data_IF_152398575889
#
_entry.id   IF_152398575889
#
_cell.length_a   1.000
_cell.length_b   1.000
_cell.length_c   1.000
_cell.angle_alpha   90.00
_cell.angle_beta   90.00
_cell.angle_gamma   90.00
#
_symmetry.space_group_name_H-M   'P 1'
#
loop_
_entity.id
_entity.type
_entity.pdbx_description
1 polymer ?
#
# COMPACT_ATOMS: atom_id res chain seq x y z
N UNK A 1 31.54 -14.27 0.87
CA UNK A 1 31.94 -13.26 0.80
C UNK A 1 31.56 -11.88 2.12
N UNK A 2 32.83 -11.62 2.59
CA UNK A 2 32.45 -10.56 4.03
C UNK A 2 31.73 -9.37 3.30
N UNK A 3 30.04 -9.22 3.80
CA UNK A 3 29.71 -8.15 3.51
C UNK A 3 30.16 -7.30 4.14
N UNK A 4 30.67 -6.01 3.58
CA UNK A 4 31.00 -4.67 3.97
C UNK A 4 29.76 -4.59 5.19
N UNK A 5 30.21 -4.34 6.49
CA UNK A 5 28.42 -3.72 7.47
C UNK A 5 28.76 -1.93 7.15
N UNK A 6 29.42 -1.25 6.16
CA UNK A 6 29.63 -0.13 6.38
C UNK A 6 29.26 0.10 4.75
N UNK A 7 28.53 1.11 4.19
CA UNK A 7 28.53 1.91 2.80
C UNK A 7 28.08 3.21 2.37
N UNK A 8 28.49 4.23 1.61
CA UNK A 8 27.70 5.14 1.23
C UNK A 8 26.89 5.34 1.21
N UNK A 9 25.43 6.03 1.44
CA UNK A 9 23.97 6.19 0.51
C UNK A 9 23.92 7.64 0.43
N UNK A 10 23.41 7.56 -0.78
CA UNK A 10 22.66 8.83 -1.48
C UNK A 10 20.70 9.07 -1.09
N UNK A 11 20.68 10.69 -0.70
CA UNK A 11 19.35 10.68 -1.41
C UNK A 11 19.45 11.71 -2.26
N UNK A 12 18.36 12.25 -3.12
CA UNK A 12 18.18 12.67 -4.28
C UNK A 12 16.99 13.67 -3.67
N UNK A 13 17.16 15.14 -3.86
CA UNK A 13 16.25 15.92 -4.36
C UNK A 13 16.17 16.90 -5.74
N UNK A 14 14.69 16.76 -6.51
CA UNK A 14 14.82 17.70 -7.36
C UNK A 14 13.59 18.25 -7.44
N UNK A 15 13.21 18.75 -8.78
CA UNK A 15 11.92 19.25 -9.06
C UNK A 15 11.33 17.94 -10.51
N UNK A 16 10.41 17.68 -10.40
CA UNK A 16 9.91 16.92 -11.68
C UNK A 16 9.25 18.35 -12.12
N UNK A 17 9.32 17.89 -13.38
CA UNK A 17 8.51 19.21 -14.73
C UNK A 17 7.68 17.92 -14.81
N UNK A 18 5.73 18.20 -14.82
CA UNK A 18 4.73 17.24 -15.44
C UNK A 18 4.61 17.21 -16.73
N UNK A 19 4.25 15.87 -17.18
CA UNK A 19 4.71 16.01 -18.81
C UNK A 19 5.92 15.95 -19.41
N UNK A 20 6.60 16.36 -18.78
CA UNK A 20 8.60 16.34 -19.61
C UNK A 20 8.77 14.97 -18.91
N UNK A 21 8.31 13.55 -18.97
CA UNK A 21 9.36 12.72 -18.71
C UNK A 21 10.69 12.17 -19.16
N UNK A 22 10.75 12.58 -20.07
CA UNK A 22 12.23 12.72 -20.79
C UNK A 22 13.09 13.32 -20.27
N UNK A 23 12.95 14.62 -20.07
CA UNK A 23 13.71 15.49 -18.84
C UNK A 23 13.68 15.24 -17.39
N UNK A 24 12.47 14.42 -16.84
CA UNK A 24 12.89 13.96 -15.45
C UNK A 24 13.54 12.81 -15.63
N UNK A 25 13.76 11.86 -16.39
CA UNK A 25 14.53 10.70 -16.08
C UNK A 25 16.04 11.37 -17.09
N UNK A 26 16.52 11.75 -17.82
CA UNK A 26 17.75 12.47 -18.19
C UNK A 26 18.21 13.37 -16.88
N UNK A 27 17.40 14.18 -16.07
CA UNK A 27 18.00 14.60 -14.98
C UNK A 27 18.24 13.88 -13.81
N UNK A 28 17.17 12.71 -13.09
CA UNK A 28 17.41 11.93 -12.93
C UNK A 28 18.73 10.49 -12.61
N UNK A 29 18.61 10.15 -14.56
CA UNK A 29 19.76 9.56 -14.95
C UNK A 29 21.54 10.47 -14.55
N UNK A 30 21.24 11.46 -14.12
CA UNK A 30 22.40 12.53 -14.68
C UNK A 30 22.95 12.45 -12.61
N UNK A 31 21.55 12.66 -11.91
CA UNK A 31 22.20 12.87 -10.84
C UNK A 31 22.54 11.55 -9.38
N UNK A 32 21.79 10.43 -10.32
CA UNK A 32 22.31 8.87 -9.86
C UNK A 32 23.57 8.33 -10.85
N UNK A 33 23.70 8.46 -11.65
CA UNK A 33 25.24 8.23 -12.07
C UNK A 33 26.01 9.23 -11.54
N UNK A 34 26.03 10.94 -10.72
CA UNK A 34 26.58 11.24 -10.14
C UNK A 34 26.79 10.84 -8.77
N UNK A 35 25.70 10.75 -8.16
CA UNK A 35 25.91 10.09 -6.59
C UNK A 35 26.98 8.59 -6.69
N UNK A 36 26.55 7.87 -7.91
CA UNK A 36 26.84 6.59 -7.32
C UNK A 36 28.97 6.61 -8.39
N UNK A 37 29.19 7.88 -8.78
CA UNK A 37 30.40 8.08 -9.18
C UNK A 37 31.11 8.21 -7.92
N UNK A 38 30.24 9.36 -7.30
CA UNK A 38 30.62 9.40 -5.83
C UNK A 38 31.06 8.43 -4.68
N UNK A 39 30.71 7.18 -5.16
CA UNK A 39 30.77 5.83 -3.96
C UNK A 39 29.64 5.51 -4.03
N UNK A 40 28.44 5.90 -3.83
CA UNK A 40 27.04 5.87 -3.24
C UNK A 40 26.74 4.70 -3.61
N UNK A 41 26.28 3.51 -2.57
CA UNK A 41 26.20 2.19 -3.25
C UNK A 41 24.22 1.92 -3.33
N UNK A 42 23.61 2.64 -2.01
CA UNK A 42 22.86 2.69 -2.16
C UNK A 42 22.06 4.16 -2.67
N UNK A 43 21.09 4.40 -3.65
CA UNK A 43 20.83 5.56 -4.24
C UNK A 43 18.65 6.02 -3.63
N UNK A 44 18.57 6.67 -3.54
CA UNK A 44 17.08 7.08 -3.21
C UNK A 44 16.85 8.34 -4.37
N UNK A 45 15.45 7.92 -4.91
CA UNK A 45 15.22 9.01 -5.67
C UNK A 45 13.50 9.26 -5.20
N UNK A 46 13.03 10.52 -5.24
CA UNK A 46 11.85 11.26 -4.74
C UNK A 46 10.63 9.87 -5.60
N UNK A 47 9.03 10.46 -5.02
CA UNK A 47 8.03 9.58 -5.51
C UNK A 47 7.75 10.53 -6.69
N UNK A 48 7.23 9.13 -7.60
CA UNK A 48 6.64 9.65 -8.85
C UNK A 48 8.16 10.90 -9.66
N UNK A 49 9.36 10.95 -9.23
CA UNK A 49 10.41 11.60 -10.29
C UNK A 49 10.03 11.46 -11.35
N UNK A 50 9.96 10.50 -12.44
CA UNK A 50 10.11 10.39 -13.64
C UNK A 50 8.66 11.02 -14.14
N UNK A 51 7.40 11.52 -13.63
CA UNK A 51 6.77 11.85 -14.10
C UNK A 51 5.89 13.77 -13.69
N UNK A 52 6.39 13.42 -12.67
CA UNK A 52 5.08 14.37 -11.61
C UNK A 52 4.52 13.71 -10.78
N UNK A 53 3.56 14.69 -9.58
CA UNK A 53 2.75 13.84 -8.93
C UNK A 53 1.07 14.22 -8.97
N UNK A 54 0.83 15.34 -9.58
CA UNK A 54 -0.36 16.06 -9.19
C UNK A 54 -1.11 15.44 -10.10
N UNK A 55 -1.45 14.26 -10.77
CA UNK A 55 -2.25 13.81 -11.61
C UNK A 55 -4.15 14.12 -11.63
N UNK A 56 -4.96 14.21 -12.40
CA UNK A 56 -5.99 14.82 -12.27
C UNK A 56 -7.05 13.45 -12.24
N UNK A 57 -6.94 12.61 -13.17
CA UNK A 57 -7.64 11.30 -13.62
C UNK A 57 -6.62 10.19 -14.02
N UNK A 58 -7.05 9.07 -14.36
CA UNK A 58 -6.84 8.34 -14.92
C UNK A 58 -6.22 8.26 -16.49
N UNK A 59 -7.05 8.90 -17.26
CA UNK A 59 -6.98 9.55 -18.28
C UNK A 59 -5.64 10.27 -18.76
N UNK A 60 -5.27 11.42 -17.75
CA UNK A 60 -4.16 12.18 -17.86
C UNK A 60 -2.49 11.46 -17.51
N UNK A 61 -2.76 10.55 -16.33
CA UNK A 61 -1.86 9.84 -16.42
C UNK A 61 -0.93 8.55 -17.49
N UNK A 62 -2.07 8.10 -18.39
CA UNK A 62 -2.31 7.25 -19.02
C UNK A 62 -1.36 7.27 -19.79
N UNK A 63 -0.43 8.01 -20.92
CA UNK A 63 0.36 8.08 -21.26
C UNK A 63 1.70 7.80 -20.46
N UNK A 64 2.22 7.66 -19.29
CA UNK A 64 3.46 7.76 -18.77
C UNK A 64 3.43 6.34 -17.77
N UNK A 65 2.27 5.86 -17.36
CA UNK A 65 2.40 4.69 -16.49
C UNK A 65 3.48 3.52 -17.58
N UNK A 66 4.28 2.90 -17.27
CA UNK A 66 5.04 1.81 -17.66
C UNK A 66 4.92 0.27 -16.54
N UNK A 67 5.29 -0.70 -17.32
CA UNK A 67 5.27 -2.48 -16.31
C UNK A 67 6.48 -2.01 -15.99
N UNK A 68 6.49 -2.92 -15.05
CA UNK A 68 8.02 -3.03 -14.25
C UNK A 68 8.50 -4.61 -14.09
N UNK A 69 9.29 -4.98 -14.51
CA UNK A 69 10.24 -4.17 -15.71
C UNK A 69 9.73 -3.41 -16.95
N UNK A 70 10.31 -2.23 -17.14
CA UNK A 70 9.84 -1.42 -18.34
C UNK A 70 10.97 -0.43 -18.99
N UNK A 71 10.86 0.42 -19.36
CA UNK A 71 11.74 1.41 -20.51
C UNK A 71 12.14 2.34 -19.09
N UNK A 72 11.72 3.06 -18.18
CA UNK A 72 12.60 3.68 -17.17
C UNK A 72 13.39 2.55 -16.62
N UNK A 73 12.98 1.65 -16.15
CA UNK A 73 13.58 0.73 -14.91
C UNK A 73 14.84 0.26 -15.40
N UNK A 74 15.28 -0.21 -16.45
CA UNK A 74 15.94 -0.43 -17.79
C UNK A 74 17.44 0.35 -17.89
N UNK A 75 17.01 2.04 -18.08
CA UNK A 75 17.79 3.05 -17.54
C UNK A 75 18.19 2.91 -16.60
N UNK A 76 17.76 2.91 -15.27
CA UNK A 76 18.58 2.73 -14.35
C UNK A 76 18.96 1.69 -14.07
N UNK A 77 18.53 0.42 -14.38
CA UNK A 77 19.48 -0.91 -14.26
C UNK A 77 21.21 -0.77 -14.61
N UNK A 78 21.29 0.11 -16.01
CA UNK A 78 22.66 0.13 -16.44
C UNK A 78 23.69 0.68 -15.46
N UNK A 79 22.79 2.00 -14.65
CA UNK A 79 23.63 2.81 -13.70
C UNK A 79 24.00 1.97 -12.74
N UNK A 80 23.19 1.01 -12.05
CA UNK A 80 23.52 -0.20 -10.87
C UNK A 80 24.48 -1.17 -11.70
N UNK A 81 23.93 -1.30 -12.81
CA UNK A 81 24.99 -2.44 -13.62
C UNK A 81 26.64 -1.79 -13.52
N UNK A 82 26.79 -0.61 -14.26
CA UNK A 82 28.15 -0.14 -13.96
C UNK A 82 28.63 0.48 -13.00
N UNK A 83 27.98 0.80 -11.76
CA UNK A 83 28.92 1.24 -10.77
C UNK A 83 28.60 0.03 -9.40
N UNK A 84 28.19 -0.55 -9.64
CA UNK A 84 27.69 -1.73 -8.87
C UNK A 84 26.80 -1.32 -7.38
N UNK A 85 25.92 -0.70 -8.01
CA UNK A 85 24.94 0.00 -6.91
C UNK A 85 23.39 -0.30 -7.06
N UNK A 86 22.73 0.51 -5.78
CA UNK A 86 21.62 -0.15 -5.71
C UNK A 86 20.53 1.73 -6.06
N UNK A 87 19.57 1.44 -6.80
CA UNK A 87 18.35 2.57 -7.03
C UNK A 87 17.12 2.23 -6.75
N UNK A 88 16.49 3.49 -5.72
CA UNK A 88 15.28 3.08 -5.66
C UNK A 88 14.51 4.29 -6.52
N UNK A 89 13.71 4.12 -7.30
CA UNK A 89 12.89 4.33 -8.17
C UNK A 89 11.62 4.71 -8.36
N UNK A 90 11.05 6.10 -7.57
CA UNK A 90 9.84 6.45 -7.69
C UNK A 90 8.95 6.38 -9.41
N UNK A 91 8.08 5.64 -9.94
CA UNK A 91 7.47 5.88 -10.83
C UNK A 91 5.86 5.27 -11.00
N UNK A 92 4.31 5.85 -11.98
CA UNK A 92 3.81 5.53 -12.07
C UNK A 92 3.71 4.12 -12.85
N UNK A 93 3.23 2.89 -11.95
CA UNK A 93 3.34 1.44 -12.54
C UNK A 93 1.91 1.56 -12.99
N UNK A 94 2.02 0.42 -14.31
CA UNK A 94 0.65 -0.43 -15.13
C UNK A 94 0.76 -1.69 -14.64
N UNK A 95 0.15 -2.56 -14.50
CA UNK A 95 0.03 -3.97 -14.27
C UNK A 95 -0.61 -4.58 -15.48
N UNK A 96 0.11 -5.42 -16.22
CA UNK A 96 -0.34 -5.82 -17.74
C UNK A 96 -1.72 -6.88 -17.18
N UNK A 97 -1.42 -7.34 -16.28
CA UNK A 97 -3.16 -8.78 -16.21
C UNK A 97 -3.68 -7.81 -15.50
N UNK A 98 -3.91 -6.88 -14.61
CA UNK A 98 -5.07 -6.38 -14.61
C UNK A 98 -5.59 -4.73 -15.01
N UNK A 99 -4.47 -4.09 -15.55
CA UNK A 99 -4.95 -3.00 -16.22
C UNK A 99 -4.73 -1.90 -14.92
N UNK A 100 -4.56 -1.66 -14.06
CA UNK A 100 -4.64 -1.12 -12.81
C UNK A 100 -2.96 -0.59 -12.84
N UNK A 101 -3.48 0.89 -12.37
CA UNK A 101 -2.74 1.54 -12.13
C UNK A 101 -2.14 1.92 -10.78
N UNK A 102 -0.63 1.98 -10.12
CA UNK A 102 -0.16 2.00 -9.00
C UNK A 102 1.09 3.20 -8.73
N UNK A 103 1.19 3.74 -7.70
CA UNK A 103 1.92 4.61 -6.91
C UNK A 103 3.28 3.44 -6.60
N UNK A 104 4.47 3.45 -7.40
CA UNK A 104 5.17 2.23 -7.10
C UNK A 104 6.69 2.90 -7.28
N UNK A 105 7.22 2.54 -5.42
CA UNK A 105 8.68 2.05 -5.61
C UNK A 105 9.17 0.87 -5.91
N UNK A 106 10.50 1.21 -6.97
CA UNK A 106 11.01 -0.05 -7.37
C UNK A 106 12.61 0.09 -6.88
N UNK A 107 13.00 -1.45 -6.46
CA UNK A 107 14.72 -1.31 -5.97
C UNK A 107 14.80 -2.12 -7.10
N UNK A 108 16.47 -1.52 -7.84
CA UNK A 108 16.86 -1.98 -8.54
C UNK A 108 18.45 -1.96 -8.07
N UNK A 109 18.68 -3.59 -8.63
CA UNK A 109 20.46 -3.48 -8.35
C UNK A 109 21.22 -4.07 -9.68
N UNK A 110 22.40 -4.38 -9.35
CA UNK A 110 23.26 -4.58 -10.30
C UNK A 110 22.83 -5.88 -11.18
N UNK A 111 22.48 -6.75 -10.66
CA UNK A 111 21.45 -7.75 -11.44
C UNK A 111 20.53 -7.97 -11.84
N UNK A 112 19.58 -6.46 -11.85
CA UNK A 112 18.35 -6.48 -12.08
C UNK A 112 17.42 -5.97 -10.94
N UNK A 113 15.96 -5.98 -11.19
CA UNK A 113 15.16 -5.74 -10.52
C UNK A 113 15.03 -6.42 -9.09
N UNK A 114 15.18 -5.95 -7.67
CA UNK A 114 15.16 -6.84 -6.45
C UNK A 114 13.89 -7.07 -6.06
N UNK A 115 13.33 -6.17 -6.32
CA UNK A 115 11.31 -5.90 -6.15
C UNK A 115 11.19 -4.60 -6.37
N UNK A 116 9.74 -4.71 -6.43
CA UNK A 116 8.83 -3.48 -5.82
C UNK A 116 7.90 -3.17 -4.51
N UNK A 117 7.49 -2.39 -4.42
CA UNK A 117 6.54 -1.55 -3.03
C UNK A 117 5.38 -0.80 -4.07
N UNK A 118 3.92 -1.27 -3.82
CA UNK A 118 3.02 -0.26 -4.37
C UNK A 118 2.36 0.56 -3.03
N UNK A 119 2.06 1.57 -3.19
CA UNK A 119 1.95 2.66 -2.11
C UNK A 119 0.75 2.20 -1.74
N UNK A 120 0.56 1.87 -0.23
CA UNK A 120 -0.50 1.28 0.80
C UNK A 120 -1.64 2.33 0.93
N UNK A 121 -0.76 3.55 0.89
CA UNK A 121 -1.65 4.36 2.00
C UNK A 121 -1.60 6.05 0.79
N UNK A 122 -3.09 5.95 0.18
CA UNK A 122 -2.66 7.01 -1.24
C UNK A 122 -3.31 8.29 -0.43
N UNK A 123 -2.60 9.22 -0.75
CA UNK A 123 -2.93 10.59 -0.97
C UNK A 123 -2.98 11.28 -1.48
N UNK A 124 -4.78 11.70 -1.33
CA UNK A 124 -5.42 12.94 -2.01
C UNK A 124 -5.63 12.54 -3.32
N UNK A 125 -4.31 13.22 -4.22
CA UNK A 125 -4.38 12.67 -5.60
C UNK A 125 -4.67 11.60 -6.29
N UNK A 126 -3.91 10.71 -5.47
CA UNK A 126 -3.83 9.15 -5.97
C UNK A 126 -4.50 8.31 -6.48
N UNK A 127 -6.00 8.57 -5.09
CA UNK A 127 -7.47 7.82 -5.46
C UNK A 127 -7.77 8.42 -6.85
N UNK A 128 -7.98 9.23 -7.97
CA UNK A 128 -8.45 9.85 -9.16
C UNK A 128 -7.70 8.88 -10.18
N UNK A 129 -6.69 7.86 -10.08
CA UNK A 129 -5.58 7.41 -10.92
C UNK A 129 -4.89 6.12 -11.04
N UNK A 130 -5.03 6.29 -9.41
CA UNK A 130 -3.90 4.63 -8.65
C UNK A 130 -4.99 3.54 -7.67
N UNK A 131 -4.79 2.53 -7.94
CA UNK A 131 -5.31 1.74 -6.98
C UNK A 131 -4.44 1.58 -5.95
N UNK A 132 -4.83 1.26 -4.95
CA UNK A 132 -3.99 1.10 -3.53
C UNK A 132 -3.22 -0.32 -3.58
N UNK A 133 -1.93 0.26 -3.12
CA UNK A 133 -0.82 -1.30 -3.23
C UNK A 133 -1.81 -2.59 -2.56
N UNK A 134 -1.39 -3.73 -3.45
CA UNK A 134 -2.39 -4.85 -2.89
C UNK A 134 -0.98 -6.27 -2.65
N UNK A 135 0.26 -5.44 -1.93
CA UNK A 135 1.20 -6.32 -1.44
C UNK A 135 1.35 -5.90 -0.23
N UNK A 136 1.70 -6.47 1.24
CA UNK A 136 2.63 -6.07 2.41
C UNK A 136 3.34 -5.41 2.47
N UNK A 137 3.64 -5.03 3.17
CA UNK A 137 5.13 -4.29 3.31
C UNK A 137 6.41 -5.36 3.73
N UNK A 138 6.81 -5.46 2.17
CA UNK A 138 8.23 -6.25 2.26
C UNK A 138 9.56 -5.62 2.55
N UNK A 139 10.66 -6.39 3.11
CA UNK A 139 11.70 -6.31 3.54
C UNK A 139 12.41 -7.22 2.25
N UNK A 140 13.34 -6.21 1.15
CA UNK A 140 14.49 -6.83 0.46
C UNK A 140 15.68 -7.00 1.33
N UNK A 141 15.95 -8.67 1.02
CA UNK A 141 17.42 -9.15 1.29
C UNK A 141 18.38 -8.71 0.21
N UNK A 142 19.36 -7.88 0.44
CA UNK A 142 20.44 -7.30 -0.62
C UNK A 142 21.96 -8.00 0.22
N UNK A 143 22.87 -7.30 -0.83
CA UNK A 143 24.18 -7.02 0.08
C UNK A 143 24.57 -6.30 0.74
N UNK A 144 24.26 -4.90 0.55
CA UNK A 144 23.53 -3.90 1.25
C UNK A 144 22.79 -3.84 2.76
N UNK A 145 22.48 -5.23 3.05
CA UNK A 145 21.35 -5.77 4.05
C UNK A 145 20.09 -5.59 3.83
N UNK A 146 19.35 -5.78 4.51
CA UNK A 146 17.57 -5.63 4.49
C UNK A 146 17.46 -4.26 4.05
N UNK A 147 16.34 -3.77 3.31
CA UNK A 147 16.23 -2.89 2.46
C UNK A 147 14.63 -2.98 2.55
N UNK A 148 13.75 -2.21 3.32
CA UNK A 148 12.21 -1.73 3.27
C UNK A 148 12.58 -0.90 2.46
N UNK A 149 10.48 -0.26 1.76
CA UNK A 149 10.46 0.84 0.77
C UNK A 149 8.80 1.17 1.21
N UNK A 150 8.93 2.74 1.60
CA UNK A 150 7.58 2.71 1.94
C UNK A 150 7.47 4.63 0.81
N UNK A 151 6.59 4.55 0.24
CA UNK A 151 6.06 5.87 -0.68
C UNK A 151 5.00 6.96 0.15
N UNK A 152 5.55 8.10 0.53
CA UNK A 152 5.08 9.04 0.98
C UNK A 152 4.28 9.15 2.32
N UNK A 153 2.63 9.11 2.14
CA UNK A 153 2.07 8.57 3.53
C UNK A 153 1.88 7.52 4.18
N UNK A 154 2.79 6.24 3.37
CA UNK A 154 3.16 4.85 4.19
C UNK A 154 4.01 5.42 5.59
N UNK A 155 4.63 6.11 5.42
CA UNK A 155 5.52 6.52 6.20
C UNK A 155 4.50 7.19 7.50
N UNK A 156 3.56 7.50 7.30
CA UNK A 156 3.28 8.71 7.85
C UNK A 156 2.13 7.60 9.34
N UNK A 157 2.16 6.64 8.65
CA UNK A 157 1.25 5.55 9.97
C UNK A 157 2.80 4.86 10.18
N UNK A 158 2.71 4.64 11.74
CA UNK A 158 3.74 3.83 12.11
C UNK A 158 3.87 2.50 12.04
N UNK A 159 2.56 2.00 11.90
CA UNK A 159 2.30 0.62 11.66
C UNK A 159 3.54 -0.04 10.15
N UNK A 160 3.69 0.97 9.07
CA UNK A 160 3.86 0.57 8.23
C UNK A 160 5.71 0.57 8.38
N UNK A 161 6.55 0.84 8.73
CA UNK A 161 7.62 1.29 9.21
C UNK A 161 7.81 0.26 10.37
N UNK A 162 7.10 0.04 11.01
CA UNK A 162 7.42 -1.06 12.44
C UNK A 162 7.05 -2.54 11.91
N UNK A 163 6.21 -2.72 10.64
CA UNK A 163 6.46 -3.87 10.12
C UNK A 163 7.45 -4.24 9.55
N UNK A 164 7.73 -3.51 8.65
CA UNK A 164 9.55 -3.42 7.83
C UNK A 164 10.70 -3.44 8.69
N UNK A 165 10.21 -2.77 10.16
CA UNK A 165 11.73 -2.87 10.80
C UNK A 165 11.52 -4.33 11.60
N UNK A 166 10.32 -4.69 12.47
CA UNK A 166 9.94 -6.04 12.80
C UNK A 166 10.36 -7.36 11.47
N UNK A 167 9.96 -7.33 10.78
CA UNK A 167 10.42 -7.89 9.50
C UNK A 167 12.23 -7.83 9.41
N UNK A 168 13.03 -6.63 10.12
CA UNK A 168 14.51 -6.80 10.18
C UNK A 168 14.97 -6.06 9.24
N UNK A 169 14.33 -4.82 8.79
CA UNK A 169 14.82 -3.97 7.87
C UNK A 169 16.01 -2.69 8.65
N UNK A 170 16.92 -3.31 7.82
CA UNK A 170 18.25 -2.57 8.35
C UNK A 170 18.03 -1.07 7.94
N UNK A 171 17.76 -0.81 6.82
CA UNK A 171 17.28 0.56 6.09
C UNK A 171 16.15 0.61 5.33
N UNK A 172 14.88 1.67 5.80
CA UNK A 172 13.72 2.36 5.33
C UNK A 172 14.38 3.34 3.82
N UNK A 173 13.95 3.31 2.55
CA UNK A 173 13.98 3.68 1.50
C UNK A 173 12.41 4.84 1.62
N UNK A 174 12.27 5.88 2.03
CA UNK A 174 11.36 6.47 1.93
C UNK A 174 10.95 7.39 0.80
N UNK A 175 10.52 7.43 -0.64
CA UNK A 175 10.45 8.27 -1.33
C UNK A 175 9.18 9.43 -1.33
N UNK A 176 9.00 10.56 -1.64
CA UNK A 176 7.81 11.47 -0.86
C UNK A 176 7.76 12.27 -2.19
N UNK A 177 6.86 12.89 -2.18
CA UNK A 177 5.94 14.23 -2.48
C UNK A 177 5.50 15.08 -1.06
N UNK A 178 6.55 15.72 -0.21
CA UNK A 178 6.10 15.49 0.61
C UNK A 178 5.84 17.31 0.54
N UNK A 179 4.75 17.99 1.63
CA UNK A 179 4.37 19.46 1.31
C UNK A 179 3.94 20.58 2.80
N UNK A 180 3.80 21.11 2.81
CA UNK A 180 3.38 22.54 4.09
C UNK A 180 3.74 21.90 5.54
N UNK A 181 5.10 21.16 5.09
CA UNK A 181 5.33 21.56 6.51
C UNK A 181 7.28 21.63 6.51
N UNK A 182 7.88 21.37 7.98
CA UNK A 182 9.40 22.13 7.94
C UNK A 182 9.96 20.59 7.79
N UNK A 183 10.72 20.73 7.45
CA UNK A 183 11.32 19.75 6.96
C UNK A 183 13.11 19.62 7.55
N UNK A 184 14.00 18.69 7.44
CA UNK A 184 13.32 17.46 7.89
C UNK A 184 12.29 17.12 8.71
N UNK A 185 11.25 16.42 8.70
CA UNK A 185 9.99 16.70 9.17
C UNK A 185 10.13 15.45 10.46
N UNK A 186 9.41 16.34 11.57
CA UNK A 186 9.60 15.31 13.35
C UNK A 186 9.32 13.89 13.00
N UNK A 187 7.92 13.54 11.95
CA UNK A 187 8.26 11.69 12.26
C UNK A 187 8.87 10.94 11.41
N UNK A 188 9.67 11.78 10.00
CA UNK A 188 10.50 11.20 9.48
C UNK A 188 11.83 10.78 10.74
N UNK A 189 11.91 11.45 11.25
CA UNK A 189 12.43 11.27 12.06
C UNK A 189 11.97 10.51 13.54
N UNK A 190 11.10 10.49 13.88
CA UNK A 190 10.73 9.42 14.84
C UNK A 190 10.55 7.77 14.11
N UNK A 191 10.57 8.11 13.09
CA UNK A 191 10.54 6.79 12.35
C UNK A 191 11.27 5.69 12.26
N UNK A 192 12.87 6.68 12.12
CA UNK A 192 13.92 5.84 12.35
C UNK A 192 14.76 5.41 13.64
N UNK A 193 14.39 6.30 14.54
CA UNK A 193 14.76 6.76 15.88
C UNK A 193 14.07 5.01 16.90
N UNK A 194 12.66 4.97 16.49
CA UNK A 194 11.71 4.02 17.42
C UNK A 194 11.94 3.06 16.62
N UNK A 195 12.27 2.88 15.30
CA UNK A 195 12.62 1.34 14.72
C UNK A 195 13.95 1.29 14.62
N UNK A 196 14.88 1.80 15.09
CA UNK A 196 15.83 1.63 15.18
C UNK A 196 16.63 1.20 13.97
N UNK A 197 16.54 1.77 12.83
CA UNK A 197 16.44 1.22 11.38
C UNK A 197 17.22 3.05 10.52
N UNK A 198 17.83 3.10 9.72
CA UNK A 198 17.91 4.38 8.97
C UNK A 198 17.42 4.13 7.94
N UNK A 199 16.52 5.37 7.90
CA UNK A 199 15.45 6.34 6.42
C UNK A 199 16.25 6.86 6.16
N UNK A 200 16.28 7.19 4.95
CA UNK A 200 16.93 7.99 3.70
C UNK A 200 15.22 7.93 3.18
N UNK A 201 15.08 9.61 2.98
CA UNK A 201 14.19 10.22 2.67
C UNK A 201 14.81 11.00 1.43
N UNK A 202 13.48 10.67 0.32
CA UNK A 202 13.81 11.51 -1.32
C UNK A 202 12.69 12.14 -1.37
N UNK A 203 12.61 13.02 -1.05
CA UNK A 203 11.38 13.83 -1.26
C UNK A 203 12.19 15.01 -2.81
N UNK A 204 11.05 15.43 -3.25
CA UNK A 204 10.91 16.39 -4.63
C UNK A 204 10.81 18.13 -3.43
N UNK A 205 11.04 18.79 -4.90
CA UNK A 205 10.60 20.12 -4.19
C UNK A 205 10.53 20.70 -5.20
N UNK A 206 9.63 21.93 -5.00
CA UNK A 206 9.29 22.82 -6.33
C UNK A 206 7.47 23.32 -5.99
N UNK A 207 7.10 23.33 -7.32
CA UNK A 207 6.28 24.24 -7.06
C UNK A 207 5.27 23.40 -8.65
N UNK A 208 4.51 22.66 -8.20
CA UNK A 208 3.07 21.51 -9.56
C UNK A 208 1.92 21.73 -9.00
N UNK A 209 1.25 22.38 -9.85
CA UNK A 209 -0.90 22.48 -10.24
C UNK A 209 -0.64 23.66 -8.58
N UNK A 210 -0.33 24.62 -8.63
CA UNK A 210 -0.28 25.16 -6.98
C UNK A 210 0.09 24.55 -5.81
N UNK A 211 0.29 23.22 -5.79
CA UNK A 211 1.12 22.66 -4.80
C UNK A 211 2.66 22.50 -4.39
N UNK A 212 3.04 23.40 -3.65
CA UNK A 212 4.29 23.33 -3.33
C UNK A 212 4.35 22.47 -2.37
N UNK A 213 5.80 22.10 -2.88
CA UNK A 213 6.23 20.40 -2.21
C UNK A 213 7.85 21.08 -1.22
N UNK A 214 8.11 21.31 -0.25
CA UNK A 214 8.56 21.42 0.48
C UNK A 214 10.51 20.74 0.69
N UNK A 215 10.88 20.01 -0.25
CA UNK A 215 12.26 19.08 -0.36
C UNK A 215 12.56 18.74 1.48
N UNK A 216 13.71 19.12 1.28
CA UNK A 216 14.61 18.60 3.03
C UNK A 216 14.48 17.10 2.80
N UNK A 217 15.04 16.52 1.53
CA UNK A 217 15.55 15.37 1.49
C UNK A 217 16.68 15.15 2.42
N UNK A 218 17.17 13.73 3.25
CA UNK A 218 17.63 13.65 4.48
C UNK A 218 17.73 12.20 4.56
N UNK A 219 19.04 11.78 5.25
CA UNK A 219 19.57 10.54 5.86
C UNK A 219 19.70 10.62 7.18
N UNK A 220 18.80 10.10 7.93
CA UNK A 220 18.70 9.92 9.24
C UNK A 220 19.10 8.57 10.02
N UNK A 221 19.95 8.72 11.01
CA UNK A 221 20.40 7.44 11.78
C UNK A 221 19.11 6.85 12.62
N UNK A 222 19.43 5.89 12.90
CA UNK A 222 18.90 4.10 14.32
C UNK A 222 18.75 5.38 15.28
N UNK A 223 19.16 6.12 15.84
CA UNK A 223 19.09 7.28 16.74
C UNK A 223 18.39 8.32 16.65
N UNK A 224 17.73 8.78 15.47
CA UNK A 224 16.66 9.83 15.06
C UNK A 224 18.06 11.00 14.69
N UNK A 225 19.09 10.77 15.13
CA UNK A 225 20.02 12.40 14.40
C UNK A 225 19.92 12.19 12.94
N UNK A 226 20.17 13.46 12.46
CA UNK A 226 19.72 13.41 10.51
C UNK A 226 21.55 13.62 10.35
N UNK A 227 21.74 12.67 9.55
CA UNK A 227 23.57 12.26 9.18
C UNK A 227 23.36 13.41 7.93
N UNK A 228 22.55 13.54 6.88
CA UNK A 228 22.47 14.86 6.06
C UNK A 228 21.65 15.26 5.61
N UNK A 229 21.25 16.25 5.20
CA UNK A 229 19.71 17.08 4.57
C UNK A 229 20.60 18.03 3.32
N UNK A 230 19.37 17.90 2.15
CA UNK A 230 19.17 19.03 1.64
C UNK A 230 17.96 20.04 1.68
N UNK A 231 18.77 21.02 2.34
CA UNK A 231 17.57 22.57 2.48
C UNK A 231 17.06 23.08 1.37
N UNK A 232 17.43 23.17 0.26
CA UNK A 232 16.88 23.97 -0.84
C UNK A 232 17.38 23.56 -2.19
N UNK A 233 16.66 23.43 -3.70
CA UNK A 233 17.06 23.44 -4.48
C UNK A 233 16.77 21.54 -4.89
N UNK A 234 17.84 21.57 -6.22
CA UNK A 234 18.17 20.35 -6.65
C UNK A 234 19.05 20.13 -5.83
N UNK A 235 19.61 18.68 -5.63
CA UNK A 235 20.77 18.38 -5.24
C UNK A 235 21.22 16.72 -4.43
N UNK A 236 21.76 16.79 -3.96
CA UNK A 236 22.61 15.19 -3.63
C UNK A 236 22.85 15.10 -2.05
N UNK A 237 22.61 14.28 -0.92
CA UNK A 237 22.89 14.46 0.02
C UNK A 237 23.34 12.83 0.61
N UNK A 238 24.66 12.99 1.14
CA UNK A 238 25.19 11.51 1.39
C UNK A 238 25.59 11.12 3.00
N UNK A 239 25.76 10.00 3.02
CA UNK A 239 25.97 9.85 4.35
C UNK A 239 26.54 7.92 4.66
N UNK A 240 27.45 7.71 5.64
CA UNK A 240 27.61 6.69 5.69
C UNK A 240 26.68 5.47 6.59
N UNK A 241 26.70 4.78 5.76
CA UNK A 241 25.51 3.93 6.71
C UNK A 241 26.51 2.22 7.78
N UNK A 242 25.60 2.16 8.65
CA UNK A 242 26.81 1.26 9.10
C UNK A 242 25.60 0.13 9.85
N UNK A 243 25.63 -0.96 9.08
CA UNK A 243 24.18 -1.79 9.67
C UNK A 243 24.57 -2.33 10.99
N UNK A 244 25.48 -2.19 11.83
CA UNK A 244 26.15 -2.72 12.70
C UNK A 244 25.24 -1.99 14.10
N UNK A 245 24.85 -0.58 13.64
CA UNK A 245 24.14 0.19 14.68
C UNK A 245 22.62 -0.28 14.46
N UNK A 246 22.12 -0.21 13.30
CA UNK A 246 20.13 -0.68 13.46
C UNK A 246 20.18 -2.01 13.67
N UNK A 247 21.43 -2.64 13.86
CA UNK A 247 21.20 -4.38 13.98
C UNK A 247 20.93 -4.62 15.63
N UNK A 248 21.43 -3.81 16.09
CA UNK A 248 21.23 -3.16 17.56
C UNK A 248 20.36 -3.20 18.23
N UNK A 249 19.21 -2.87 17.51
CA UNK A 249 17.37 -2.47 17.60
C UNK A 249 17.29 -2.08 19.05
N UNK A 250 18.57 -1.21 19.28
CA UNK A 250 18.21 -0.24 20.65
C UNK A 250 17.72 0.84 20.51
N UNK A 251 17.17 1.16 21.10
CA UNK A 251 16.50 2.87 21.31
C UNK A 251 16.32 3.34 23.09
N UNK A 252 17.38 4.25 22.78
CA UNK A 252 17.66 4.89 24.13
C UNK A 252 18.41 3.72 25.05
N UNK A 253 19.32 3.21 24.63
CA UNK A 253 19.73 1.87 25.61
C UNK A 253 19.02 0.44 25.42
N UNK A 254 17.92 0.55 25.63
CA UNK A 254 16.80 -0.60 25.62
C UNK A 254 16.73 -1.18 24.02
N UNK A 255 16.53 -2.74 24.51
CA UNK A 255 16.14 -3.39 23.32
C UNK A 255 14.56 -3.45 23.49
N UNK A 256 14.09 -2.66 22.81
CA UNK A 256 12.47 -2.26 22.80
C UNK A 256 11.70 -2.93 21.70
N UNK A 257 12.64 -3.81 21.00
CA UNK A 257 11.85 -5.06 20.24
C UNK A 257 11.62 -5.92 20.85
N UNK A 258 12.58 -6.71 21.75
CA UNK A 258 11.83 -7.69 22.76
C UNK A 258 11.12 -7.36 24.12
N UNK A 259 10.80 -6.09 23.95
CA UNK A 259 9.63 -5.73 24.87
C UNK A 259 8.38 -5.39 24.68
N UNK A 260 8.26 -5.80 22.55
CA UNK A 260 7.10 -5.54 22.72
C UNK A 260 6.01 -6.77 23.58
N UNK A 261 4.86 -6.87 23.00
CA UNK A 261 4.09 -7.25 23.43
C UNK A 261 2.53 -7.88 22.42
N UNK A 262 2.96 -8.25 21.17
CA UNK A 262 2.17 -8.23 20.19
C UNK A 262 1.06 -8.88 20.29
N UNK A 263 0.96 -9.86 21.40
CA UNK A 263 -0.33 -10.47 22.03
C UNK A 263 -1.47 -9.67 22.17
N UNK A 264 -1.14 -8.16 22.98
CA UNK A 264 -1.88 -7.11 23.04
C UNK A 264 -2.27 -6.49 21.68
N UNK A 265 -1.73 -6.40 20.98
CA UNK A 265 -2.21 -5.25 18.92
C UNK A 265 -3.01 -6.38 18.52
N UNK A 266 -3.76 -7.05 18.65
CA UNK A 266 -4.71 -7.47 17.37
C UNK A 266 -5.69 -6.57 16.71
N UNK A 267 -6.18 -5.66 17.82
CA UNK A 267 -6.88 -4.55 17.29
C UNK A 267 -6.68 -3.54 16.23
N UNK A 268 -5.02 -3.68 16.61
CA UNK A 268 -4.65 -2.50 15.50
C UNK A 268 -4.49 -3.15 14.12
N UNK A 269 -4.95 -4.63 13.86
CA UNK A 269 -5.11 -5.28 12.40
C UNK A 269 -6.71 -4.99 11.94
N UNK A 270 -7.33 -4.68 12.79
CA UNK A 270 -8.87 -4.03 12.35
C UNK A 270 -8.46 -2.54 11.57
N UNK A 271 -9.02 -2.77 10.02
CA UNK A 271 -9.03 -1.85 9.05
C UNK A 271 -9.27 -0.90 9.51
N UNK A 272 -9.13 0.71 9.58
CA UNK A 272 -9.49 1.88 9.98
C UNK A 272 -9.18 2.78 9.17
N UNK A 273 -9.91 3.44 7.82
CA UNK A 273 -9.71 4.13 7.26
C UNK A 273 -10.39 3.91 5.81
N UNK A 274 -11.34 5.06 5.74
CA UNK A 274 -11.59 5.55 5.20
C UNK A 274 -11.95 7.19 4.91
N UNK A 275 -11.34 7.92 4.38
CA UNK A 275 -10.96 9.14 4.23
C UNK A 275 -11.94 9.91 4.45
N UNK A 276 -12.48 11.13 4.69
CA UNK A 276 -13.89 12.24 4.65
C UNK A 276 -13.88 12.34 3.29
N UNK A 277 -15.29 12.07 2.69
CA UNK A 277 -15.34 12.13 1.01
C UNK A 277 -15.71 13.66 0.77
N UNK A 278 -15.88 14.41 1.61
CA UNK A 278 -16.08 15.61 1.34
C UNK A 278 -14.70 16.70 1.33
N UNK A 279 -13.52 15.93 1.86
CA UNK A 279 -12.37 16.94 1.31
C UNK A 279 -12.01 16.40 0.09
N UNK A 280 -12.14 15.18 -0.43
CA UNK A 280 -11.59 14.38 -1.64
C UNK A 280 -12.72 15.03 -2.79
N UNK A 281 -14.25 15.36 -2.50
CA UNK A 281 -14.38 16.34 -3.72
C UNK A 281 -14.04 17.77 -3.84
N UNK A 282 -13.40 18.10 -2.49
CA UNK A 282 -13.30 19.76 -3.03
C UNK A 282 -12.18 20.46 -3.76
N UNK A 283 -11.11 19.14 -3.55
CA UNK A 283 -9.93 19.71 -4.03
C UNK A 283 -9.45 20.17 -5.55
N UNK A 284 -8.94 21.19 -5.74
CA UNK A 284 -8.79 21.50 -7.41
C UNK A 284 -10.01 22.45 -8.06
N UNK A 285 -11.03 22.56 -6.89
CA UNK A 285 -12.21 23.42 -7.34
C UNK A 285 -12.88 22.98 -8.83
N UNK A 286 -12.71 21.82 -9.35
CA UNK A 286 -13.38 21.23 -10.27
C UNK A 286 -14.56 19.98 -9.75
N UNK A 287 -15.76 20.19 -10.34
CA UNK A 287 -17.22 19.81 -10.26
C UNK A 287 -17.71 19.57 -8.32
N UNK A 288 -17.69 20.57 -7.45
CA UNK A 288 -17.94 20.82 -6.64
C UNK A 288 -19.06 19.62 -6.43
N UNK A 289 -19.07 19.03 -5.46
CA UNK A 289 -20.07 18.03 -4.91
C UNK A 289 -21.72 19.29 -4.77
N UNK A 290 -22.83 19.02 -5.63
CA UNK A 290 -24.23 19.43 -5.69
C UNK A 290 -24.18 19.49 -4.63
N UNK A 291 -25.23 20.90 -3.97
CA UNK A 291 -25.22 21.15 -2.76
C UNK A 291 -26.11 19.78 -2.53
N UNK A 292 -25.80 19.30 -0.96
CA UNK A 292 -26.77 17.29 -0.66
C UNK A 292 -28.08 18.23 -0.57
N UNK A 293 -29.01 17.26 -0.25
CA UNK A 293 -30.61 17.20 -0.02
C UNK A 293 -30.58 16.64 0.95
N UNK A 294 -31.48 16.66 1.94
CA UNK A 294 -32.03 16.03 3.06
C UNK A 294 -33.03 14.80 2.15
N UNK A 295 -32.26 13.53 2.59
CA UNK A 295 -32.52 12.64 2.57
C UNK A 295 -33.61 11.62 3.46
N UNK A 296 -34.40 10.57 3.30
CA UNK A 296 -34.57 9.72 4.14
C UNK A 296 -34.62 8.05 3.54
N UNK A 297 -33.99 7.51 3.82
CA UNK A 297 -33.28 6.20 3.46
C UNK A 297 -34.22 5.19 4.70
N UNK A 298 -34.30 4.17 3.64
CA UNK A 298 -35.29 2.89 4.23
C UNK A 298 -34.50 1.87 4.27
N UNK A 299 -34.11 0.61 5.57
CA UNK A 299 -33.38 -0.21 5.16
C UNK A 299 -34.55 -1.36 5.20
N UNK A 300 -33.89 -2.89 4.54
CA UNK A 300 -34.86 -3.87 4.65
C UNK A 300 -34.50 -4.90 5.36
N UNK A 301 -35.28 -5.48 5.98
CA UNK A 301 -34.92 -6.94 6.88
C UNK A 301 -35.52 -7.98 6.43
N UNK A 302 -35.14 -9.47 5.49
CA UNK A 302 -35.48 -10.59 5.07
C UNK A 302 -34.62 -11.19 5.21
N UNK A 303 -35.26 -12.71 5.55
CA UNK A 303 -34.06 -14.09 4.94
C UNK A 303 -34.13 -13.80 3.46
N UNK A 304 -33.25 -13.56 2.75
CA UNK A 304 -33.00 -14.21 1.42
C UNK A 304 -33.31 -16.00 0.61
N UNK A 305 -34.39 -15.79 0.31
CA UNK A 305 -33.92 -17.88 -0.34
C UNK A 305 -33.04 -17.63 -1.60
N UNK A 306 -32.93 -18.84 -1.99
CA UNK A 306 -31.85 -19.16 -3.09
C UNK A 306 -32.73 -19.17 -4.68
N UNK A 307 -34.07 -18.43 -4.42
CA UNK A 307 -34.77 -18.40 -5.46
C UNK A 307 -34.89 -17.06 -5.88
N UNK A 308 -34.50 -16.32 -6.64
CA UNK A 308 -34.57 -15.14 -7.15
C UNK A 308 -36.11 -14.34 -7.45
N UNK A 309 -36.85 -15.04 -8.15
CA UNK A 309 -38.76 -14.97 -8.58
C UNK A 309 -38.72 -14.48 -6.75
N UNK A 310 -39.12 -15.77 -5.69
CA UNK A 310 -39.29 -15.44 -4.72
C UNK A 310 -38.64 -14.33 -4.03
N UNK A 311 -37.37 -14.35 -4.03
CA UNK A 311 -36.46 -12.65 -3.15
C UNK A 311 -37.29 -11.56 -4.40
N UNK A 312 -37.45 -11.71 -5.28
CA UNK A 312 -37.81 -10.37 -6.09
C UNK A 312 -39.40 -9.82 -5.73
N UNK A 313 -39.87 -10.92 -5.46
CA UNK A 313 -41.69 -10.79 -4.51
C UNK A 313 -41.56 -10.22 -3.77
N UNK A 314 -40.93 -10.53 -2.67
CA UNK A 314 -40.63 -10.07 -1.04
C UNK A 314 -39.79 -8.71 -1.41
N UNK A 315 -38.61 -8.07 -2.06
CA UNK A 315 -37.86 -7.18 -2.52
C UNK A 315 -39.30 -6.09 -2.67
N UNK A 316 -39.73 -6.85 -4.02
CA UNK A 316 -41.25 -5.57 -4.46
C UNK A 316 -42.47 -5.43 -2.79
N UNK A 317 -42.89 -6.32 -2.70
CA UNK A 317 -43.43 -6.24 -1.41
C UNK A 317 -43.19 -4.98 -0.60
N UNK A 318 -41.77 -5.01 -0.18
CA UNK A 318 -41.29 -4.19 0.93
C UNK A 318 -40.94 -3.13 0.24
N UNK A 319 -40.67 -2.94 -0.83
CA UNK A 319 -40.48 -1.42 -1.27
C UNK A 319 -41.84 -0.79 -1.39
N UNK A 320 -42.95 -1.53 -2.07
CA UNK A 320 -44.18 -0.48 -2.06
C UNK A 320 -45.01 -0.23 -0.64
N UNK A 321 -44.56 -0.92 0.53
CA UNK A 321 -45.59 -0.85 1.64
C UNK A 321 -44.41 -0.04 2.49
N UNK A 322 -43.03 0.51 1.84
CA UNK A 322 -42.05 1.34 2.26
C UNK A 322 -42.11 2.41 1.72
N UNK A 323 -42.31 2.79 0.34
CA UNK A 323 -42.68 4.09 -0.30
C UNK A 323 -44.43 4.11 -0.12
N UNK A 324 -45.51 3.48 0.34
CA UNK A 324 -46.80 3.74 0.73
C UNK A 324 -46.49 4.46 1.69
N UNK A 325 -46.02 4.34 2.84
CA UNK A 325 -45.99 4.45 4.34
C UNK A 325 -44.90 5.84 4.49
N UNK A 326 -43.70 5.35 4.11
CA UNK A 326 -42.43 6.26 4.78
C UNK A 326 -41.91 7.30 3.58
N UNK A 327 -42.01 6.71 2.38
CA UNK A 327 -41.65 7.65 1.09
C UNK A 327 -39.92 7.79 0.96
N UNK A 328 -39.44 6.80 1.24
CA UNK A 328 -37.79 7.12 1.38
C UNK A 328 -37.60 7.23 -0.25
N UNK A 329 -36.47 8.18 -0.11
CA UNK A 329 -35.77 8.31 -1.26
C UNK A 329 -34.45 7.35 -1.86
N UNK A 330 -34.69 6.26 -0.86
CA UNK A 330 -33.85 4.78 -1.19
C UNK A 330 -33.96 4.20 -0.41
N UNK A 331 -33.74 2.75 -1.05
CA UNK A 331 -34.07 1.51 -0.18
C UNK A 331 -33.06 0.35 0.30
N UNK A 332 -32.58 0.05 1.39
CA UNK A 332 -31.50 -0.89 1.17
C UNK A 332 -32.04 -2.17 1.71
N UNK A 333 -31.64 -2.85 0.46
CA UNK A 333 -31.90 -4.47 0.80
C UNK A 333 -30.41 -5.37 1.51
N UNK A 334 -30.54 -6.50 2.17
CA UNK A 334 -29.40 -7.24 2.70
C UNK A 334 -28.50 -7.54 1.60
N UNK A 335 -27.39 -8.09 2.01
CA UNK A 335 -26.58 -8.32 0.66
C UNK A 335 -27.25 -10.12 0.28
N UNK A 336 -26.72 -10.02 -0.90
CA UNK A 336 -27.45 -11.26 -1.30
C UNK A 336 -28.33 -11.29 -1.22
N UNK A 337 -29.77 -10.52 -1.44
CA UNK A 337 -30.98 -10.40 -1.16
C UNK A 337 -31.73 -10.55 -2.49
N UNK A 338 -30.74 -10.43 -3.96
CA UNK A 338 -31.61 -11.02 -5.07
C UNK A 338 -31.35 -12.21 -5.42
N UNK A 339 -30.15 -13.57 -4.83
CA UNK A 339 -29.54 -14.14 -5.30
C UNK A 339 -29.36 -15.27 -4.38
N UNK A 340 -29.65 -15.41 -3.18
CA UNK A 340 -29.04 -15.93 -2.11
C UNK A 340 -28.05 -16.13 -1.58
N UNK A 341 -28.40 -17.06 -0.64
CA UNK A 341 -26.52 -17.19 0.28
C UNK A 341 -26.06 -18.50 -0.23
N UNK A 342 -26.93 -19.75 -0.32
CA UNK A 342 -26.16 -21.02 -0.54
C UNK A 342 -25.43 -21.25 -1.38
N UNK A 343 -25.60 -21.36 -2.50
CA UNK A 343 -24.89 -20.97 -3.80
C UNK A 343 -24.91 -19.98 -4.97
N UNK A 344 -24.19 -19.07 -4.36
CA UNK A 344 -23.99 -17.70 -5.16
C UNK A 344 -23.76 -17.76 -6.60
N UNK A 345 -22.49 -18.97 -6.79
CA UNK A 345 -21.94 -19.19 -8.32
C UNK A 345 -23.19 -19.70 -8.80
N UNK A 346 -24.35 -21.07 -8.83
CA UNK A 346 -25.62 -20.91 -9.50
C UNK A 346 -26.11 -20.22 -9.32
N UNK A 347 -26.73 -18.81 -9.05
CA UNK A 347 -27.36 -18.43 -8.73
C UNK A 347 -27.21 -16.53 -9.17
N UNK A 348 -25.67 -16.96 -9.46
CA UNK A 348 -25.05 -15.50 -9.98
C UNK A 348 -25.75 -14.57 -11.11
N UNK A 349 -25.68 -13.11 -11.17
CA UNK A 349 -26.53 -12.65 -11.88
C UNK A 349 -25.51 -11.20 -13.04
N UNK A 350 -25.97 -11.59 -14.08
CA UNK A 350 -24.98 -10.39 -14.80
C UNK A 350 -25.77 -8.89 -14.52
N UNK A 351 -24.85 -7.96 -14.53
CA UNK A 351 -25.33 -6.75 -14.46
C UNK A 351 -26.47 -6.24 -15.29
N UNK A 352 -26.37 -6.85 -16.60
CA UNK A 352 -27.87 -6.54 -17.43
C UNK A 352 -28.50 -8.33 -17.63
N UNK A 353 -28.28 -8.62 -16.28
CA UNK A 353 -29.51 -9.61 -16.36
C UNK A 353 -30.68 -9.69 -15.72
N UNK A 354 -31.97 -10.25 -15.79
CA UNK A 354 -33.42 -10.42 -15.35
C UNK A 354 -33.54 -9.68 -14.66
N UNK A 355 -32.77 -10.33 -13.44
CA UNK A 355 -33.25 -9.88 -12.17
C UNK A 355 -33.08 -8.69 -11.91
N UNK A 356 -31.91 -8.22 -12.41
CA UNK A 356 -31.35 -6.47 -12.35
C UNK A 356 -32.06 -5.68 -12.74
N UNK A 357 -32.80 -6.54 -14.07
CA UNK A 357 -33.94 -5.37 -14.69
C UNK A 357 -35.06 -5.38 -14.06
N UNK A 358 -35.55 -6.87 -13.66
CA UNK A 358 -37.31 -6.48 -12.79
C UNK A 358 -36.55 -5.27 -11.54
N UNK A 359 -35.44 -4.90 -10.84
CA UNK A 359 -34.81 -4.36 -9.30
C UNK A 359 -34.85 -3.08 -10.01
N UNK A 360 -34.39 -2.66 -11.26
CA UNK A 360 -34.25 -1.45 -11.79
C UNK A 360 -35.63 -1.03 -11.89
N UNK A 361 -36.68 -1.87 -13.00
CA UNK A 361 -37.65 -1.39 -12.80
C UNK A 361 -38.50 -0.91 -12.05
N UNK A 362 -38.13 -1.75 -11.19
CA UNK A 362 -39.07 -1.58 -9.94
C UNK A 362 -38.78 -0.71 -9.26
N UNK A 363 -37.32 -0.18 -9.12
CA UNK A 363 -36.99 1.35 -8.48
C UNK A 363 -37.37 2.76 -9.54
N UNK A 364 -37.10 2.49 -10.88
CA UNK A 364 -37.96 3.85 -11.71
C UNK A 364 -39.75 3.61 -11.22
N UNK A 365 -40.26 2.56 -11.34
CA UNK A 365 -42.09 2.37 -10.83
C UNK A 365 -41.89 2.79 -9.77
N UNK A 366 -41.65 3.08 -8.72
CA UNK A 366 -41.47 3.31 -6.95
C UNK A 366 -40.45 5.07 -7.11
N UNK A 367 -40.47 5.54 -8.49
CA UNK A 367 -39.14 6.86 -8.05
C UNK A 367 -38.33 6.79 -7.04
N UNK A 368 -38.19 5.47 -6.52
CA UNK A 368 -36.71 5.71 -5.37
C UNK A 368 -35.60 4.92 -5.98
N UNK A 369 -34.67 5.78 -5.45
CA UNK A 369 -33.50 4.45 -5.34
C UNK A 369 -33.57 3.23 -4.43
N UNK A 370 -33.25 2.21 -5.12
CA UNK A 370 -33.03 0.88 -4.64
C UNK A 370 -31.11 0.12 -4.49
N UNK A 371 -30.78 -0.45 -3.72
CA UNK A 371 -29.62 -0.88 -3.76
C UNK A 371 -29.93 -2.10 -3.14
N UNK A 372 -29.16 -3.16 -3.87
CA UNK A 372 -28.95 -5.01 -3.33
C UNK A 372 -28.08 -5.09 -3.64
N UNK A 373 -26.80 -5.63 -2.61
CA UNK A 373 -25.41 -6.23 -2.71
C UNK A 373 -25.70 -7.76 -3.35
N UNK A 374 -24.76 -7.92 -4.36
CA UNK A 374 -24.81 -9.11 -5.08
C UNK A 374 -23.27 -9.37 -5.03
N UNK A 375 -22.93 -10.99 -5.07
CA UNK A 375 -21.18 -11.05 -5.83
C UNK A 375 -21.73 -11.22 -7.32
N UNK A 376 -20.24 -10.56 -7.44
CA UNK A 376 -19.85 -10.98 -9.08
C UNK A 376 -19.44 -12.37 -9.21
N UNK A 377 -19.62 -12.86 -10.39
CA UNK A 377 -19.21 -14.52 -10.76
C UNK A 377 -17.38 -14.06 -11.04
N UNK A 378 -16.80 -14.16 -9.73
CA UNK A 378 -15.03 -14.50 -10.58
C UNK A 378 -15.32 -15.51 -11.54
N UNK A 379 -14.60 -15.47 -12.56
CA UNK A 379 -14.61 -16.73 -13.54
C UNK A 379 -13.23 -17.32 -12.66
N UNK A 380 -13.79 -18.48 -12.14
CA UNK A 380 -12.59 -19.64 -11.19
C UNK A 380 -10.66 -19.39 -12.27
N UNK A 381 -10.41 -19.36 -11.19
CA UNK A 381 -8.59 -20.02 -11.99
C UNK A 381 -8.78 -21.25 -12.49
N UNK A 382 -8.27 -22.07 -13.39
CA UNK A 382 -7.72 -23.20 -13.70
C UNK A 382 -7.64 -24.54 -12.57
N UNK A 383 -8.24 -25.74 -12.80
CA UNK A 383 -8.30 -26.44 -11.92
C UNK A 383 -7.04 -27.06 -11.68
N UNK A 384 -6.99 -26.96 -10.13
CA UNK A 384 -5.39 -27.43 -9.40
C UNK A 384 -5.83 -28.97 -9.58
N UNK A 385 -3.98 -29.42 -10.53
CA UNK A 385 -3.36 -30.74 -10.67
C UNK A 385 -3.55 -31.37 -8.67
N UNK A 386 -4.01 -32.62 -8.85
CA UNK A 386 -4.41 -33.59 -7.66
C UNK A 386 -2.91 -34.16 -7.71
N UNK A 387 -2.21 -33.47 -6.62
CA UNK A 387 -0.98 -34.91 -5.70
C UNK A 387 -0.61 -34.28 -4.65
N UNK A 388 -1.31 -34.45 -3.92
CA UNK A 388 -0.97 -35.92 -2.29
C UNK A 388 -1.90 -36.03 -1.56
N UNK A 389 -2.38 -37.30 -2.26
CA UNK A 389 -2.90 -37.92 -0.48
C UNK A 389 -1.80 -38.64 0.16
N UNK A 390 -2.34 -37.95 1.40
CA UNK A 390 -1.23 -38.40 2.38
C UNK A 390 -2.09 -38.85 3.56
N UNK A 391 -1.78 -40.44 3.50
CA UNK A 391 -2.73 -41.34 4.14
C UNK A 391 -2.60 -40.91 6.09
N UNK A 392 -3.76 -40.94 6.86
CA UNK A 392 -4.36 -41.08 7.90
C UNK A 392 -4.63 -42.18 8.43
N UNK A 393 -2.98 -43.39 8.77
CA UNK A 393 -3.38 -44.22 10.26
C UNK A 393 -3.77 -45.36 9.89
N UNK A 394 -3.34 -46.70 10.61
CA UNK A 394 -4.08 -46.93 11.49
C UNK A 394 -2.50 -47.50 13.09
N UNK A 395 -3.05 -47.30 13.92
CA UNK A 395 -2.77 -47.90 15.24
C UNK A 395 -1.59 -48.37 16.21
N UNK A 396 -1.77 -48.49 17.71
CA UNK A 396 -0.57 -48.71 18.21
C UNK A 396 -0.88 -49.53 19.67
N UNK A 397 -0.29 -50.33 19.72
CA UNK A 397 -0.66 -51.66 20.75
C UNK A 397 -0.14 -52.42 21.25
N UNK A 398 0.05 -53.30 21.99
CA UNK A 398 0.50 -52.82 23.63
C UNK A 398 1.67 -53.10 24.56
N UNK A 399 2.19 -52.36 25.38
CA UNK A 399 3.49 -52.86 26.06
C UNK A 399 3.78 -51.98 27.41
N UNK A 400 3.28 -52.51 28.93
CA UNK A 400 3.86 -52.78 30.36
C UNK A 400 2.96 -51.81 30.73
N UNK A 401 2.28 -51.67 31.92
CA UNK A 401 1.76 -51.17 32.91
C UNK A 401 2.72 -51.54 34.36
N UNK A 402 3.24 -50.83 35.01
CA UNK A 402 3.51 -50.55 36.47
C UNK A 402 4.04 -49.41 36.61
N UNK A 403 4.41 -48.91 38.36
CA UNK A 403 3.48 -48.49 39.20
C UNK A 403 3.86 -47.41 40.20
N UNK A 404 2.68 -46.54 40.63
CA UNK A 404 3.38 -46.19 42.29
C UNK A 404 3.57 -44.18 41.64
N UNK A 405 2.15 -43.74 41.90
CA UNK A 405 2.42 -42.58 43.35
C UNK A 405 3.44 -42.38 44.46
N UNK A 406 3.84 -41.38 45.14
CA UNK A 406 3.05 -39.57 44.93
C UNK A 406 4.38 -39.01 45.02
N UNK A 407 4.51 -37.65 44.64
CA UNK A 407 5.06 -36.53 45.24
C UNK A 407 5.85 -36.27 46.46
N UNK A 408 6.61 -34.84 46.85
CA UNK A 408 7.22 -33.82 45.74
C UNK A 408 8.19 -32.96 45.94
N UNK A 409 8.48 -32.57 45.63
CA UNK A 409 10.25 -31.03 46.43
C UNK A 409 10.73 -30.04 44.77
N UNK A 410 10.64 -28.98 45.56
CA UNK A 410 11.55 -27.92 45.17
C UNK A 410 13.20 -28.83 44.15
N UNK A 411 13.63 -27.53 43.50
CA UNK A 411 14.48 -26.57 43.39
C UNK A 411 15.25 -26.00 42.27
N UNK A 412 15.16 -24.58 41.97
CA UNK A 412 16.49 -24.06 41.10
C UNK A 412 17.24 -24.89 40.09
N UNK A 413 17.09 -24.71 38.75
CA UNK A 413 18.06 -23.52 38.06
C UNK A 413 17.51 -23.16 36.91
#
# INVERSE_FOLDING_TARGET
MTTSTSYRAATVQFEPTMYEKERNLARLIKLCTEAAAEGARLIVTPEMGTTGYCWYDRDEVKPFVETVPGPSTDRFQRICEQHNCYIVLGMPEVDPATELYYNTAVLIGPNGIVGRHRKSHPYIAEPKWAANGDVAHQVFKTELGRIGMLVCMDLHFFETARIEAVAGADVICHISNWLQERTPAPYWINRAFENSCYVIEANRWGLERTVQFSGGSCIIEPDGRVAASIDAGDGIAYAEIDLSRSRKREVLGEKVFEKRRPELYPELMTNSFTWNPGDFFKLYGYQPIPKGKLSQLAVVQFSPADDVAANLATIEHRARELVGTAKPDMVVFPELSLTGLTDPAAHAEELEGPAVKALTRLAMKLRTYSQAVRRCALLSPHPASPSSRLRESPAPHPGSAASGTPCPTSTTL
#
